data_IF_477460718817
#
_entry.id   IF_477460718817
#
_cell.length_a   1.000
_cell.length_b   1.000
_cell.length_c   1.000
_cell.angle_alpha   90.00
_cell.angle_beta   90.00
_cell.angle_gamma   90.00
#
_symmetry.space_group_name_H-M   'P 1'
#
loop_
_entity.id
_entity.type
_entity.pdbx_description
1 polymer ?
#
# COMPACT_ATOMS: atom_id res chain seq x y z
N UNK A 1 -7.63 14.46 42.02
CA UNK A 1 -7.09 13.29 42.69
C UNK A 1 -5.92 13.70 41.55
N UNK A 2 -4.59 13.56 42.26
CA UNK A 2 -3.17 13.73 41.85
C UNK A 2 -2.33 12.59 41.40
N UNK A 3 -1.57 12.37 40.46
CA UNK A 3 -1.10 11.27 40.07
C UNK A 3 0.12 10.80 41.18
N UNK A 4 0.14 9.55 41.92
CA UNK A 4 1.22 9.11 42.56
C UNK A 4 2.53 9.33 41.96
N UNK A 5 3.66 9.67 43.17
CA UNK A 5 4.95 10.00 42.84
C UNK A 5 5.50 8.26 42.37
N UNK A 6 4.79 7.26 42.57
CA UNK A 6 5.27 5.95 42.11
C UNK A 6 5.00 5.60 41.03
N UNK A 7 3.70 6.32 40.26
CA UNK A 7 3.38 5.79 39.16
C UNK A 7 4.31 6.94 38.08
N UNK A 8 4.37 8.73 38.75
CA UNK A 8 5.71 8.84 38.01
C UNK A 8 6.89 8.37 37.84
N UNK A 9 7.17 7.56 38.81
CA UNK A 9 8.17 7.28 38.66
C UNK A 9 8.97 5.95 37.65
N UNK A 10 7.56 5.56 37.61
CA UNK A 10 6.93 4.17 36.85
C UNK A 10 7.26 4.54 35.27
N UNK A 11 6.68 5.78 34.93
CA UNK A 11 6.48 6.10 33.86
C UNK A 11 8.09 6.99 33.26
N UNK A 12 8.69 7.54 34.38
CA UNK A 12 10.25 7.78 34.11
C UNK A 12 11.10 6.70 33.53
N UNK A 13 10.87 5.90 34.09
CA UNK A 13 11.25 4.59 33.48
C UNK A 13 11.02 3.93 32.47
N UNK A 14 9.82 4.11 32.08
CA UNK A 14 9.19 3.14 30.91
C UNK A 14 9.88 4.24 29.70
N UNK A 15 9.88 5.46 30.21
CA UNK A 15 10.28 6.68 28.70
C UNK A 15 12.18 6.23 28.79
N UNK A 16 12.59 6.49 29.79
CA UNK A 16 14.03 5.22 29.37
C UNK A 16 14.12 4.39 28.74
N UNK A 17 13.57 3.46 29.04
CA UNK A 17 13.63 1.73 28.76
C UNK A 17 12.93 2.25 27.12
N UNK A 18 11.82 2.60 26.42
CA UNK A 18 11.67 3.10 25.20
C UNK A 18 12.44 4.00 24.48
N UNK A 19 13.32 5.15 25.23
CA UNK A 19 14.31 5.71 24.55
C UNK A 19 15.38 4.98 24.18
N UNK A 20 15.97 3.98 25.29
CA UNK A 20 17.30 3.31 24.75
C UNK A 20 16.41 2.31 23.85
N UNK A 21 15.41 1.74 23.90
CA UNK A 21 15.00 0.75 22.64
C UNK A 21 15.19 1.62 21.42
N UNK A 22 14.29 2.61 21.34
CA UNK A 22 14.86 3.54 20.29
C UNK A 22 16.24 3.72 19.12
N UNK A 23 17.19 4.26 20.08
CA UNK A 23 18.52 4.52 20.31
C UNK A 23 18.92 2.88 19.38
N UNK A 24 18.60 1.69 20.18
CA UNK A 24 19.44 0.38 19.44
C UNK A 24 18.39 0.13 17.93
N UNK A 25 17.44 0.45 17.91
CA UNK A 25 16.47 0.18 17.06
C UNK A 25 17.28 0.87 15.69
N UNK A 26 16.81 2.16 15.71
CA UNK A 26 17.09 2.98 14.73
C UNK A 26 18.75 3.34 14.65
N UNK A 27 19.78 2.72 15.13
CA UNK A 27 21.26 3.15 15.27
C UNK A 27 21.55 3.72 13.95
N UNK A 28 22.20 4.59 13.20
CA UNK A 28 22.35 4.83 11.64
C UNK A 28 21.53 5.46 11.14
N UNK A 29 19.91 5.14 11.65
CA UNK A 29 18.64 6.15 10.82
C UNK A 29 19.02 7.34 11.75
N UNK A 30 19.59 8.52 11.67
CA UNK A 30 19.37 9.56 12.36
C UNK A 30 18.02 9.98 12.24
N UNK A 31 17.54 10.19 10.49
CA UNK A 31 16.28 11.40 10.74
C UNK A 31 14.72 10.20 11.10
N UNK A 32 14.82 8.90 11.24
CA UNK A 32 13.82 8.13 11.81
C UNK A 32 14.01 8.47 13.27
N UNK A 33 15.11 8.39 13.88
CA UNK A 33 15.83 8.33 15.22
C UNK A 33 15.24 9.76 16.01
N UNK A 34 15.09 10.63 15.50
CA UNK A 34 15.34 11.96 15.54
C UNK A 34 13.56 12.25 15.56
N UNK A 35 12.66 11.78 14.38
CA UNK A 35 11.44 12.22 14.55
C UNK A 35 10.51 11.15 15.18
N UNK A 36 10.65 10.14 15.77
CA UNK A 36 10.66 9.56 17.04
C UNK A 36 10.57 9.99 18.25
N UNK A 37 12.29 10.72 18.52
CA UNK A 37 12.48 11.28 19.50
C UNK A 37 11.45 12.53 20.02
N UNK A 38 11.38 12.92 18.47
CA UNK A 38 9.92 14.52 18.76
C UNK A 38 8.90 13.80 19.31
N UNK A 39 8.17 13.08 18.51
CA UNK A 39 7.12 12.08 19.25
C UNK A 39 7.26 11.72 20.60
N UNK A 40 8.26 11.05 20.99
CA UNK A 40 8.17 10.59 22.42
C UNK A 40 8.12 12.10 23.22
N UNK A 41 8.71 12.73 23.31
CA UNK A 41 9.11 14.07 23.85
C UNK A 41 7.55 14.77 23.69
N UNK A 42 6.91 15.19 22.68
CA UNK A 42 5.72 15.74 22.59
C UNK A 42 4.86 14.81 23.26
N UNK A 43 4.54 13.28 23.31
CA UNK A 43 3.88 12.95 24.17
C UNK A 43 3.87 12.58 25.83
N UNK A 44 5.04 12.87 25.75
CA UNK A 44 5.43 12.74 27.48
C UNK A 44 4.86 14.11 27.84
N UNK A 45 5.44 15.48 27.12
CA UNK A 45 4.56 16.67 27.10
C UNK A 45 3.02 16.76 27.71
N UNK A 46 2.58 16.13 26.43
CA UNK A 46 0.92 16.20 26.55
C UNK A 46 0.55 15.17 27.98
N UNK A 47 1.14 13.78 28.18
CA UNK A 47 1.17 13.06 29.37
C UNK A 47 1.07 14.14 30.73
N UNK A 48 1.73 15.15 30.66
CA UNK A 48 1.72 15.66 31.98
C UNK A 48 0.44 16.89 32.27
N UNK A 49 -0.67 17.09 31.05
CA UNK A 49 -1.38 17.58 31.61
C UNK A 49 -2.99 16.54 32.27
N UNK A 50 -2.42 15.10 31.92
CA UNK A 50 -3.52 14.41 32.89
C UNK A 50 -3.46 13.76 33.91
N UNK A 51 -4.41 13.92 34.69
CA UNK A 51 -4.87 14.38 35.88
C UNK A 51 -5.39 12.77 37.06
N UNK A 52 -5.89 12.11 35.69
CA UNK A 52 -6.50 10.88 36.15
C UNK A 52 -5.25 9.55 35.76
N UNK A 53 -5.58 8.78 37.54
CA UNK A 53 -4.57 7.95 37.81
C UNK A 53 -4.14 6.97 36.61
N UNK A 54 -5.50 6.40 35.95
CA UNK A 54 -5.78 4.87 35.29
C UNK A 54 -5.33 5.37 34.03
N UNK A 55 -5.83 6.37 33.60
CA UNK A 55 -5.32 6.84 32.19
C UNK A 55 -3.72 6.95 32.22
N UNK A 56 -3.26 7.71 32.97
CA UNK A 56 -1.66 7.59 33.04
C UNK A 56 -1.03 6.32 33.37
N UNK A 57 -1.57 5.40 34.13
CA UNK A 57 -0.84 4.06 34.32
C UNK A 57 -1.06 3.26 32.35
N UNK A 58 -2.19 3.63 31.77
CA UNK A 58 -2.16 3.05 30.54
C UNK A 58 -0.86 3.55 29.88
N UNK A 59 -1.43 4.87 29.95
CA UNK A 59 0.11 5.59 28.99
C UNK A 59 1.38 4.97 29.32
N UNK A 60 1.60 4.85 30.52
CA UNK A 60 3.06 4.05 30.77
C UNK A 60 3.09 2.47 30.52
N UNK A 61 2.24 1.70 30.83
CA UNK A 61 1.77 0.69 29.90
C UNK A 61 2.48 0.26 28.58
N UNK A 62 1.55 1.58 27.78
CA UNK A 62 1.77 1.63 26.21
C UNK A 62 3.31 2.04 26.03
N UNK A 63 4.24 2.48 27.10
CA UNK A 63 5.29 3.05 26.55
C UNK A 63 6.06 1.97 26.88
N UNK A 64 6.04 1.01 27.86
CA UNK A 64 6.71 -0.76 28.05
C UNK A 64 6.77 -1.50 26.47
N UNK A 65 5.26 -1.65 25.95
CA UNK A 65 4.84 -2.35 25.18
C UNK A 65 5.58 -1.79 23.62
N UNK A 66 5.64 -0.37 23.40
CA UNK A 66 6.01 -0.07 22.35
C UNK A 66 7.42 -0.47 22.65
N UNK A 67 8.01 -0.65 23.71
CA UNK A 67 9.93 -0.55 23.60
C UNK A 67 9.98 -2.33 23.26
N UNK A 68 8.97 -2.58 23.64
CA UNK A 68 9.01 -4.32 23.83
C UNK A 68 9.12 -4.71 22.42
N UNK A 69 8.29 -4.31 21.63
CA UNK A 69 7.80 -4.35 20.06
C UNK A 69 8.71 -3.66 19.51
N UNK A 70 9.43 -2.92 19.97
CA UNK A 70 10.72 -1.86 18.93
C UNK A 70 11.79 -3.17 19.30
N UNK A 71 12.43 -3.70 20.22
CA UNK A 71 13.38 -4.50 20.46
C UNK A 71 13.26 -6.20 19.52
N UNK A 72 11.93 -6.50 20.16
CA UNK A 72 11.48 -7.98 20.03
C UNK A 72 11.32 -7.97 17.98
N UNK A 73 10.71 -7.27 17.65
CA UNK A 73 9.63 -7.26 16.34
C UNK A 73 10.18 -6.14 15.08
N UNK A 74 11.12 -5.16 15.62
CA UNK A 74 11.59 -4.51 14.36
C UNK A 74 12.87 -4.56 13.71
N UNK A 75 13.37 -4.92 12.97
CA UNK A 75 14.55 -5.18 12.57
C UNK A 75 14.99 -4.15 10.93
N UNK A 76 16.39 -3.51 10.93
CA UNK A 76 16.46 -2.92 10.23
C UNK A 76 17.24 -3.39 9.09
N UNK A 77 16.84 -2.97 7.71
CA UNK A 77 17.47 -3.47 6.36
C UNK A 77 18.67 -2.57 6.07
N UNK A 78 20.01 -2.59 5.96
CA UNK A 78 20.92 -1.64 5.49
C UNK A 78 21.36 -2.21 3.89
N UNK A 79 21.21 -1.47 2.61
CA UNK A 79 21.59 -1.99 1.69
C UNK A 79 23.14 -2.19 1.63
N UNK A 80 23.31 -3.22 0.79
CA UNK A 80 24.97 -3.61 0.84
C UNK A 80 24.76 -3.30 -0.59
N UNK A 81 25.46 -2.62 -1.56
CA UNK A 81 26.30 -1.90 -2.50
C UNK A 81 26.94 -2.74 -3.36
N UNK A 82 28.07 -3.39 -2.49
CA UNK A 82 29.56 -3.65 -2.90
C UNK A 82 29.70 -5.36 -2.43
N UNK A 83 28.78 -6.14 -3.05
CA UNK A 83 28.99 -7.58 -3.09
C UNK A 83 29.93 -8.22 -3.77
N UNK A 84 31.39 -8.41 -4.24
CA UNK A 84 31.68 -8.81 -5.65
C UNK A 84 31.42 -10.11 -6.17
N UNK A 85 30.91 -10.51 -6.96
CA UNK A 85 30.45 -11.96 -7.43
C UNK A 85 29.17 -11.82 -7.31
N UNK A 86 28.29 -11.21 -7.45
CA UNK A 86 26.80 -11.15 -7.31
C UNK A 86 26.58 -10.51 -8.88
N UNK A 87 26.17 -11.07 -9.79
CA UNK A 87 25.53 -9.97 -11.11
C UNK A 87 24.02 -10.08 -11.02
N UNK A 88 23.71 -9.41 -12.04
CA UNK A 88 22.50 -8.75 -12.44
C UNK A 88 20.99 -8.19 -11.74
N UNK A 89 21.29 -7.14 -10.95
CA UNK A 89 20.04 -6.16 -10.82
C UNK A 89 19.17 -6.44 -9.20
N UNK A 90 19.88 -7.53 -8.72
CA UNK A 90 19.02 -7.66 -7.44
C UNK A 90 19.75 -6.93 -6.19
N UNK A 91 19.14 -6.50 -5.28
CA UNK A 91 19.52 -5.67 -4.25
C UNK A 91 19.72 -6.39 -2.45
N UNK A 92 20.53 -6.19 -2.48
CA UNK A 92 20.92 -6.84 -1.14
C UNK A 92 20.63 -6.34 0.07
N UNK A 93 20.15 -6.77 0.88
CA UNK A 93 20.20 -6.38 2.19
C UNK A 93 20.47 -6.70 3.90
N UNK A 94 21.73 -6.50 4.36
CA UNK A 94 22.15 -6.84 5.69
C UNK A 94 20.59 -6.63 6.50
N UNK A 95 20.41 -7.19 7.18
CA UNK A 95 19.19 -7.55 8.47
C UNK A 95 20.15 -7.57 9.79
N UNK A 96 19.72 -6.26 10.65
CA UNK A 96 20.01 -5.98 11.95
C UNK A 96 19.53 -6.58 12.81
N UNK A 97 19.76 -7.21 12.98
CA UNK A 97 18.93 -8.69 14.24
C UNK A 97 19.81 -8.43 15.08
N UNK A 98 18.97 -8.23 16.18
CA UNK A 98 19.65 -7.97 17.84
C UNK A 98 19.61 -9.34 18.54
N UNK A 99 20.03 -9.91 19.79
CA UNK A 99 19.91 -11.03 20.80
C UNK A 99 18.23 -10.83 21.57
N UNK A 100 18.04 -9.75 21.11
CA UNK A 100 16.57 -9.36 21.66
C UNK A 100 15.47 -9.96 20.72
N UNK A 101 15.60 -9.74 19.20
CA UNK A 101 14.68 -10.02 18.11
C UNK A 101 14.65 -11.63 18.15
N UNK A 102 13.16 -11.43 18.04
CA UNK A 102 11.86 -12.31 18.26
C UNK A 102 12.38 -13.11 16.79
N UNK A 103 13.40 -14.07 16.33
CA UNK A 103 12.87 -15.45 15.80
C UNK A 103 12.14 -16.02 16.09
N UNK A 104 10.99 -15.80 15.21
CA UNK A 104 9.57 -16.71 15.33
C UNK A 104 10.26 -18.57 15.22
N UNK A 105 9.59 -19.47 16.02
CA UNK A 105 9.45 -20.73 15.69
C UNK A 105 9.09 -20.51 13.77
N UNK A 106 9.11 -21.07 12.67
CA UNK A 106 9.19 -20.90 11.18
C UNK A 106 7.74 -22.50 11.41
N UNK A 107 7.40 -22.68 12.96
CA UNK A 107 6.74 -24.19 12.81
C UNK A 107 5.13 -24.12 12.42
N UNK A 108 4.92 -22.91 11.82
CA UNK A 108 3.45 -22.88 11.44
C UNK A 108 3.48 -22.52 9.67
N UNK A 109 4.30 -22.54 9.01
CA UNK A 109 5.13 -22.44 7.72
C UNK A 109 5.41 -23.79 7.42
N UNK A 110 6.66 -24.82 8.60
CA UNK A 110 6.63 -26.51 8.35
C UNK A 110 5.54 -27.03 8.38
N UNK A 111 4.34 -26.64 9.42
CA UNK A 111 3.44 -27.50 9.13
C UNK A 111 2.04 -26.84 9.17
N UNK A 112 1.78 -26.07 8.12
CA UNK A 112 0.60 -25.69 7.52
C UNK A 112 -0.62 -26.08 7.86
N UNK A 113 -1.47 -25.09 9.11
CA UNK A 113 -2.78 -25.93 9.02
C UNK A 113 -3.62 -26.42 8.10
N UNK A 114 -4.22 -27.74 7.66
CA UNK A 114 -4.88 -27.75 6.93
C UNK A 114 -5.85 -26.69 6.55
N UNK A 115 -6.18 -26.71 4.57
CA UNK A 115 -6.81 -25.40 4.58
C UNK A 115 -8.33 -26.32 4.26
N UNK A 116 -9.63 -25.73 4.58
CA UNK A 116 -10.77 -26.71 4.10
C UNK A 116 -10.80 -26.63 2.89
N UNK A 117 -10.82 -27.98 2.53
CA UNK A 117 -10.59 -28.24 0.83
C UNK A 117 -12.28 -27.81 0.52
N UNK A 118 -12.33 -26.57 -1.25
CA UNK A 118 -13.38 -26.53 -1.44
C UNK A 118 -14.12 -27.90 -2.01
N UNK A 119 -14.86 -28.15 -1.88
CA UNK A 119 -16.08 -29.19 -2.36
C UNK A 119 -15.94 -29.33 -3.60
N UNK A 120 -15.49 -28.25 -4.62
CA UNK A 120 -14.98 -28.51 -5.89
C UNK A 120 -13.77 -29.33 -6.17
N UNK A 121 -12.49 -29.30 -4.68
CA UNK A 121 -11.55 -29.92 -5.02
C UNK A 121 -11.93 -31.46 -4.33
N UNK A 122 -12.68 -31.84 -3.82
CA UNK A 122 -13.13 -32.95 -2.91
C UNK A 122 -13.84 -34.07 -3.97
N UNK A 123 -14.56 -33.43 -4.72
CA UNK A 123 -15.16 -34.21 -5.86
C UNK A 123 -14.66 -34.00 -7.10
N UNK A 124 -13.00 -33.97 -6.78
CA UNK A 124 -12.07 -34.32 -8.06
C UNK A 124 -11.20 -35.41 -7.56
N UNK A 125 -11.26 -35.44 -6.21
CA UNK A 125 -10.15 -36.54 -5.51
C UNK A 125 -11.65 -37.53 -5.13
N UNK A 126 -12.92 -37.95 -5.23
CA UNK A 126 -13.34 -38.68 -5.01
C UNK A 126 -14.11 -39.67 -6.75
N UNK A 127 -13.25 -38.39 -7.50
CA UNK A 127 -13.58 -38.89 -8.87
C UNK A 127 -12.66 -40.05 -8.91
N UNK A 128 -11.30 -40.12 -8.32
CA UNK A 128 -10.40 -40.45 -8.02
C UNK A 128 -10.64 -41.96 -7.57
N UNK A 129 -11.94 -42.01 -7.22
CA UNK A 129 -11.44 -42.99 -5.60
C UNK A 129 -13.24 -43.78 -5.98
N UNK A 130 -13.13 -44.70 -7.11
CA UNK A 130 -13.98 -45.92 -7.13
C UNK A 130 -15.89 -45.54 -7.88
N UNK A 131 -16.05 -46.21 -8.88
CA UNK A 131 -17.14 -46.63 -8.88
C UNK A 131 -18.08 -47.37 -7.90
N UNK A 132 -19.70 -47.40 -8.06
CA UNK A 132 -20.83 -47.91 -7.47
C UNK A 132 -21.59 -47.39 -6.76
N UNK A 133 -23.31 -47.33 -7.26
CA UNK A 133 -24.20 -47.57 -6.65
C UNK A 133 -24.81 -46.03 -6.35
N UNK A 134 -25.81 -46.53 -6.29
CA UNK A 134 -27.13 -45.21 -6.37
C UNK A 134 -27.79 -45.05 -5.13
N UNK A 135 -27.92 -43.49 -4.44
CA UNK A 135 -29.58 -43.25 -4.18
C UNK A 135 -29.56 -41.77 -4.13
N UNK A 136 -30.99 -41.19 -4.40
CA UNK A 136 -32.06 -40.12 -4.39
C UNK A 136 -32.09 -39.48 -2.52
N UNK A 137 -31.74 -38.11 -2.62
CA UNK A 137 -32.92 -37.50 -1.97
C UNK A 137 -32.48 -36.01 -1.67
N UNK A 138 -33.67 -35.14 -1.65
CA UNK A 138 -33.06 -33.65 -2.31
C UNK A 138 -33.81 -33.15 -0.45
N UNK A 139 -32.71 -32.49 0.43
CA UNK A 139 -33.05 -31.60 1.07
C UNK A 139 -31.98 -30.13 1.01
N UNK A 140 -32.65 -28.51 0.47
CA UNK A 140 -32.08 -27.85 0.80
C UNK A 140 -32.05 -27.16 2.20
N UNK A 141 -30.87 -26.71 2.76
CA UNK A 141 -30.54 -25.40 3.71
C UNK A 141 -30.53 -24.41 2.89
N UNK A 142 -31.80 -23.39 3.50
CA UNK A 142 -32.45 -22.16 4.40
C UNK A 142 -31.24 -21.51 4.06
N UNK A 143 -31.75 -20.23 3.72
CA UNK A 143 -31.02 -18.58 3.47
C UNK A 143 -30.59 -17.95 5.00
N UNK A 144 -29.69 -17.94 5.44
CA UNK A 144 -29.28 -17.26 6.55
C UNK A 144 -28.84 -16.16 5.95
N UNK A 145 -28.97 -15.02 6.08
CA UNK A 145 -29.37 -13.18 5.95
C UNK A 145 -28.36 -12.96 7.30
N UNK A 146 -27.29 -12.66 7.13
CA UNK A 146 -26.29 -11.26 8.03
C UNK A 146 -25.96 -10.64 7.08
N UNK A 147 -26.32 -9.41 6.56
CA UNK A 147 -25.78 -8.50 5.86
C UNK A 147 -25.19 -7.76 6.44
N UNK A 148 -23.63 -8.18 6.14
CA UNK A 148 -22.57 -7.32 6.59
C UNK A 148 -22.77 -6.60 5.50
N UNK A 149 -22.52 -5.09 5.93
CA UNK A 149 -22.90 -3.82 4.79
C UNK A 149 -21.58 -3.62 3.93
N UNK A 150 -21.40 -4.54 2.90
CA UNK A 150 -20.64 -4.55 2.11
C UNK A 150 -19.64 -2.86 1.28
N UNK A 151 -19.04 -2.91 1.73
CA UNK A 151 -18.09 -1.77 0.87
C UNK A 151 -18.40 -2.39 -0.55
N UNK A 152 -18.74 -1.59 -1.30
CA UNK A 152 -19.04 -2.05 -2.83
C UNK A 152 -17.28 -2.63 -3.54
N UNK A 153 -17.83 -4.36 -3.62
CA UNK A 153 -16.68 -5.21 -4.54
C UNK A 153 -16.67 -4.49 -5.80
N UNK A 154 -15.13 -3.46 -5.49
CA UNK A 154 -15.29 -3.22 -6.77
C UNK A 154 -14.53 -3.92 -8.08
N UNK A 155 -15.15 -4.35 -8.99
CA UNK A 155 -15.04 -5.48 -10.14
C UNK A 155 -13.38 -5.27 -10.35
N UNK A 156 -12.86 -6.87 -9.54
CA UNK A 156 -11.46 -7.06 -9.75
C UNK A 156 -10.92 -6.96 -11.25
N UNK A 157 -11.85 -7.47 -12.43
CA UNK A 157 -11.08 -7.72 -13.32
C UNK A 157 -11.16 -6.38 -14.03
N UNK A 158 -10.38 -5.74 -15.22
CA UNK A 158 -10.04 -4.62 -15.93
C UNK A 158 -11.42 -4.49 -16.92
N UNK A 159 -11.74 -5.89 -17.32
CA UNK A 159 -12.87 -5.57 -18.00
C UNK A 159 -14.08 -5.03 -17.56
N UNK A 160 -14.48 -5.35 -16.54
CA UNK A 160 -15.60 -5.24 -15.79
C UNK A 160 -15.69 -3.64 -14.85
N UNK A 161 -13.88 -3.48 -14.91
CA UNK A 161 -13.88 -2.32 -14.07
C UNK A 161 -14.40 -0.85 -15.20
N UNK A 162 -13.65 -1.49 -16.45
CA UNK A 162 -13.60 -0.48 -17.87
C UNK A 162 -15.07 -0.38 -18.07
N UNK A 163 -16.04 -1.26 -17.91
CA UNK A 163 -17.72 -1.05 -17.94
C UNK A 163 -18.15 -0.46 -17.09
N UNK A 164 -17.86 0.01 -15.96
CA UNK A 164 -18.32 0.32 -15.11
C UNK A 164 -18.09 1.54 -14.87
N UNK A 165 -16.57 1.48 -15.80
CA UNK A 165 -16.41 3.52 -15.92
C UNK A 165 -17.09 4.20 -16.82
N UNK A 166 -17.34 3.52 -17.87
CA UNK A 166 -18.12 3.62 -19.12
C UNK A 166 -19.41 4.29 -18.44
N UNK A 167 -20.00 4.00 -17.65
CA UNK A 167 -21.34 4.23 -16.35
C UNK A 167 -21.42 4.48 -15.43
N UNK A 168 -20.40 5.40 -15.40
CA UNK A 168 -20.73 6.42 -13.95
C UNK A 168 -20.89 8.27 -14.28
N UNK A 169 -21.90 8.48 -13.71
CA UNK A 169 -22.34 9.83 -13.43
C UNK A 169 -21.12 10.95 -13.43
N UNK A 170 -20.67 11.48 -14.34
CA UNK A 170 -19.89 12.79 -14.28
C UNK A 170 -20.66 14.17 -13.86
N UNK A 171 -19.76 14.44 -12.85
CA UNK A 171 -20.53 15.51 -12.09
C UNK A 171 -20.29 16.96 -12.65
N UNK A 172 -21.77 17.41 -13.55
CA UNK A 172 -21.97 18.91 -14.27
C UNK A 172 -21.59 19.83 -13.43
N UNK A 173 -21.20 20.73 -13.20
CA UNK A 173 -20.44 21.88 -12.87
C UNK A 173 -21.38 22.99 -13.44
N UNK A 174 -22.38 23.77 -12.22
CA UNK A 174 -23.06 24.47 -12.85
C UNK A 174 -22.29 26.14 -12.34
N UNK A 175 -22.29 27.42 -12.87
CA UNK A 175 -21.67 28.28 -12.71
C UNK A 175 -22.38 28.96 -11.58
N UNK A 176 -23.14 28.55 -11.34
CA UNK A 176 -23.76 29.29 -9.90
C UNK A 176 -23.11 29.05 -8.58
N UNK A 177 -23.34 27.85 -8.17
CA UNK A 177 -22.45 27.06 -7.56
C UNK A 177 -20.92 27.22 -7.05
N UNK A 178 -20.40 27.95 -8.43
CA UNK A 178 -18.70 28.13 -8.00
C UNK A 178 -18.59 29.26 -7.47
N UNK A 179 -17.80 29.87 -6.49
CA UNK A 179 -17.02 31.11 -6.17
C UNK A 179 -15.41 31.09 -6.88
N UNK A 180 -15.62 32.13 -7.12
CA UNK A 180 -14.27 32.08 -7.93
C UNK A 180 -13.35 33.22 -7.27
N UNK A 181 -12.39 32.84 -7.09
CA UNK A 181 -11.54 33.81 -5.98
C UNK A 181 -9.94 34.16 -6.93
N UNK A 182 -9.37 35.42 -7.37
CA UNK A 182 -8.27 35.81 -7.88
C UNK A 182 -7.06 36.15 -6.58
N UNK A 183 -5.78 35.42 -6.47
CA UNK A 183 -4.90 36.13 -5.74
C UNK A 183 -3.83 36.10 -6.21
N UNK A 184 -3.02 36.73 -5.47
CA UNK A 184 -1.71 36.54 -5.74
C UNK A 184 -0.75 35.18 -5.72
N UNK A 185 0.19 35.03 -6.63
CA UNK A 185 1.14 34.02 -6.39
C UNK A 185 1.96 33.73 -5.35
N UNK A 186 1.92 32.64 -5.26
CA UNK A 186 2.74 32.36 -3.84
C UNK A 186 4.00 31.17 -4.43
N UNK A 187 5.44 31.35 -3.94
CA UNK A 187 6.51 30.14 -4.30
C UNK A 187 7.86 30.94 -4.84
N UNK A 188 8.50 30.57 -5.17
CA UNK A 188 9.94 31.01 -5.80
C UNK A 188 9.84 31.58 -7.23
N UNK A 189 8.92 32.88 -7.23
CA UNK A 189 8.45 33.57 -8.29
C UNK A 189 9.36 34.81 -9.12
N UNK A 190 9.59 34.77 -9.98
CA UNK A 190 10.10 36.65 -10.27
C UNK A 190 8.80 37.60 -9.90
N UNK A 191 9.57 39.22 -10.51
CA UNK A 191 8.01 40.00 -10.31
C UNK A 191 6.84 39.86 -10.77
N UNK A 192 6.90 39.39 -11.98
CA UNK A 192 5.53 38.81 -12.50
C UNK A 192 4.43 38.01 -11.82
N UNK A 193 5.12 36.70 -10.62
CA UNK A 193 4.54 36.28 -10.06
C UNK A 193 3.63 37.46 -8.92
N UNK A 194 4.64 38.05 -7.88
CA UNK A 194 4.00 39.18 -6.80
C UNK A 194 3.50 40.10 -7.51
N UNK A 195 2.83 40.52 -8.48
CA UNK A 195 2.68 41.39 -9.32
C UNK A 195 1.17 41.06 -10.19
N UNK A 196 1.36 40.49 -10.30
CA UNK A 196 -0.45 39.51 -11.36
C UNK A 196 -1.06 38.39 -10.35
N UNK A 197 -2.28 39.15 -10.35
CA UNK A 197 -3.50 38.33 -9.55
C UNK A 197 -3.65 36.85 -10.23
N UNK A 198 -2.88 36.09 -11.08
CA UNK A 198 -2.85 34.95 -12.04
C UNK A 198 -3.09 33.73 -11.14
N UNK A 199 -3.32 33.14 -9.90
CA UNK A 199 -3.93 32.14 -8.92
C UNK A 199 -5.39 32.26 -9.00
N UNK A 200 -5.77 30.90 -9.70
CA UNK A 200 -7.32 31.03 -9.36
C UNK A 200 -7.95 30.31 -8.33
N UNK A 201 -8.44 30.96 -7.01
CA UNK A 201 -8.75 29.94 -6.16
C UNK A 201 -10.37 29.36 -6.68
N UNK A 202 -11.23 28.08 -6.62
CA UNK A 202 -12.28 27.47 -6.89
C UNK A 202 -13.01 26.78 -6.01
N UNK A 203 -13.85 27.42 -5.38
CA UNK A 203 -14.75 27.07 -4.57
C UNK A 203 -16.00 26.20 -4.91
N UNK A 204 -16.36 25.11 -4.43
CA UNK A 204 -17.75 24.14 -5.10
C UNK A 204 -18.67 24.78 -3.81
N UNK A 205 -19.80 25.93 -3.68
CA UNK A 205 -20.48 26.07 -2.50
C UNK A 205 -20.93 24.72 -1.87
N UNK A 206 -21.74 23.83 -2.30
CA UNK A 206 -22.18 22.25 -2.36
C UNK A 206 -21.86 21.65 -1.18
N UNK A 207 -20.57 21.18 -2.21
CA UNK A 207 -19.29 20.37 -1.33
C UNK A 207 -18.55 20.96 -0.35
N UNK A 208 -17.99 21.96 -0.43
CA UNK A 208 -17.27 22.75 0.41
C UNK A 208 -15.40 22.63 -0.42
N UNK A 209 -15.44 22.20 -1.48
CA UNK A 209 -14.52 21.85 -2.10
C UNK A 209 -12.82 23.34 -2.54
N UNK A 210 -12.59 23.24 -2.15
CA UNK A 210 -11.54 24.33 -3.11
C UNK A 210 -10.48 23.66 -3.93
N UNK A 211 -10.13 24.49 -5.14
CA UNK A 211 -8.94 24.34 -5.52
C UNK A 211 -8.48 25.29 -5.87
N UNK A 212 -6.88 25.36 -5.96
CA UNK A 212 -6.12 26.47 -6.09
C UNK A 212 -5.65 26.01 -7.46
N UNK A 213 -5.07 26.82 -8.20
CA UNK A 213 -4.44 26.86 -9.87
C UNK A 213 -3.74 28.05 -10.01
N UNK A 214 -1.93 27.59 -10.27
CA UNK A 214 -1.24 28.80 -10.77
C UNK A 214 -0.15 27.99 -11.84
N UNK A 215 -0.53 27.38 -12.48
CA UNK A 215 -0.02 26.43 -13.68
C UNK A 215 0.50 27.48 -14.78
N UNK A 216 -0.11 28.51 -15.25
CA UNK A 216 0.30 29.32 -16.44
C UNK A 216 -0.02 31.23 -16.14
N UNK A 217 0.53 31.69 -16.80
CA UNK A 217 0.74 33.12 -16.56
C UNK A 217 -0.48 33.56 -17.29
N UNK A 218 -1.92 32.77 -17.63
CA UNK A 218 -3.00 33.20 -18.19
C UNK A 218 -4.46 33.26 -17.46
N UNK A 219 -4.59 33.92 -16.87
CA UNK A 219 -5.80 33.79 -15.85
C UNK A 219 -6.92 32.91 -16.57
N UNK A 220 -7.24 32.89 -17.98
CA UNK A 220 -8.27 32.22 -18.69
C UNK A 220 -7.72 30.94 -18.44
N UNK A 221 -6.83 30.79 -18.54
CA UNK A 221 -5.89 28.68 -19.10
C UNK A 221 -6.07 28.33 -17.49
N UNK A 222 -5.87 29.45 -16.74
CA UNK A 222 -5.90 28.77 -15.06
C UNK A 222 -7.35 28.60 -14.69
N UNK A 223 -8.41 29.45 -15.29
CA UNK A 223 -9.71 29.19 -14.87
C UNK A 223 -10.28 27.80 -15.14
N UNK A 224 -10.35 27.50 -16.61
CA UNK A 224 -10.33 26.45 -17.19
C UNK A 224 -9.89 25.02 -16.46
N UNK A 225 -7.81 25.15 -16.10
CA UNK A 225 -7.69 23.99 -15.51
C UNK A 225 -8.04 23.54 -14.17
N UNK A 226 -8.32 24.89 -13.31
CA UNK A 226 -9.20 25.55 -12.43
C UNK A 226 -10.23 23.99 -12.60
N UNK A 227 -11.27 24.19 -13.24
CA UNK A 227 -12.65 23.42 -13.33
C UNK A 227 -12.12 22.25 -13.31
N UNK A 228 -11.35 21.94 -14.77
CA UNK A 228 -11.16 20.33 -14.75
C UNK A 228 -10.86 19.55 -13.50
N UNK A 229 -9.72 20.62 -12.56
CA UNK A 229 -9.31 20.04 -11.41
C UNK A 229 -10.66 19.47 -10.08
N UNK A 230 -10.99 20.76 -10.14
CA UNK A 230 -12.33 20.44 -9.29
C UNK A 230 -13.26 19.10 -9.91
N UNK A 231 -13.66 19.22 -10.95
CA UNK A 231 -14.74 17.84 -11.45
C UNK A 231 -14.00 16.94 -10.98
N UNK A 232 -12.31 16.43 -11.58
CA UNK A 232 -11.55 15.55 -10.80
C UNK A 232 -11.36 14.94 -9.14
N UNK A 233 -11.75 16.46 -8.78
CA UNK A 233 -11.89 16.13 -7.10
C UNK A 233 -13.21 15.58 -6.90
N UNK A 234 -14.34 16.00 -7.37
CA UNK A 234 -15.48 15.76 -7.22
C UNK A 234 -16.09 14.32 -7.71
N UNK A 235 -15.23 13.50 -8.60
CA UNK A 235 -15.32 12.37 -9.38
C UNK A 235 -14.74 11.34 -8.48
N UNK A 236 -14.08 11.72 -7.37
CA UNK A 236 -13.00 10.65 -6.71
C UNK A 236 -14.00 10.98 -5.23
N UNK A 237 -14.83 11.72 -5.15
CA UNK A 237 -16.00 11.69 -3.78
C UNK A 237 -17.17 10.97 -4.63
N UNK A 238 -17.84 11.21 -5.64
CA UNK A 238 -18.93 10.82 -5.52
C UNK A 238 -18.79 9.37 -6.40
N UNK A 239 -18.00 8.97 -7.16
CA UNK A 239 -17.52 7.70 -7.52
C UNK A 239 -16.37 7.44 -7.51
N UNK A 240 -16.35 6.56 -5.60
CA UNK A 240 -15.26 5.79 -5.21
C UNK A 240 -14.55 4.38 -5.53
N UNK A 241 -13.50 4.95 -6.04
CA UNK A 241 -12.85 3.89 -6.76
C UNK A 241 -13.04 3.97 -8.35
N UNK A 242 -13.95 4.53 -8.90
CA UNK A 242 -13.74 4.32 -10.52
C UNK A 242 -13.67 5.76 -10.48
N UNK A 243 -13.20 6.60 -9.94
CA UNK A 243 -12.65 7.68 -10.28
C UNK A 243 -11.39 7.56 -12.12
N UNK A 244 -11.69 8.47 -12.67
CA UNK A 244 -10.61 8.63 -13.74
C UNK A 244 -9.41 8.52 -13.38
N UNK A 245 -8.70 8.61 -11.97
CA UNK A 245 -7.26 8.79 -12.04
C UNK A 245 -6.97 7.06 -11.49
N UNK A 246 -7.76 6.26 -10.94
CA UNK A 246 -8.09 4.83 -10.82
C UNK A 246 -8.69 4.21 -11.56
N UNK A 247 -9.30 4.40 -12.51
CA UNK A 247 -9.18 3.65 -14.39
C UNK A 247 -7.92 4.00 -14.69
N UNK A 248 -6.87 4.92 -15.08
CA UNK A 248 -5.59 4.93 -15.61
C UNK A 248 -4.74 4.57 -14.90
N UNK A 249 -4.58 4.12 -14.05
CA UNK A 249 -3.68 3.29 -12.53
C UNK A 249 -4.36 2.27 -13.51
N UNK A 250 -5.72 1.30 -13.27
CA UNK A 250 -5.77 0.24 -13.61
C UNK A 250 -5.50 -0.11 -14.79
N UNK A 251 -5.64 0.81 -15.64
CA UNK A 251 -5.09 0.84 -17.39
C UNK A 251 -3.64 0.60 -17.38
N UNK A 252 -2.98 1.34 -16.60
CA UNK A 252 -1.26 1.42 -17.09
C UNK A 252 -1.01 -0.28 -16.22
N UNK A 253 -1.46 -0.80 -14.99
CA UNK A 253 -1.28 -2.31 -14.47
C UNK A 253 -1.43 -3.33 -15.34
N UNK A 254 -2.68 -3.28 -16.29
CA UNK A 254 -3.05 -4.38 -16.69
C UNK A 254 -2.37 -4.09 -18.28
N UNK A 255 -1.53 -2.92 -18.70
CA UNK A 255 -0.43 -2.66 -20.07
C UNK A 255 0.54 -3.35 -19.43
N UNK A 256 1.10 -3.24 -18.39
CA UNK A 256 2.44 -3.73 -17.82
C UNK A 256 2.34 -4.75 -17.56
N UNK A 257 1.42 -5.66 -17.17
CA UNK A 257 0.76 -7.21 -16.51
C UNK A 257 1.34 -7.96 -18.36
N UNK A 258 0.80 -6.96 -19.50
CA UNK A 258 0.28 -7.73 -20.83
C UNK A 258 2.04 -7.94 -21.07
N UNK A 259 2.85 -6.84 -20.82
CA UNK A 259 4.04 -6.41 -21.31
C UNK A 259 4.92 -8.28 -20.85
N UNK A 260 4.84 -7.53 -19.59
CA UNK A 260 5.37 -9.37 -18.76
C UNK A 260 5.04 -10.21 -19.33
N UNK A 261 4.06 -10.24 -19.41
CA UNK A 261 3.63 -12.15 -20.14
C UNK A 261 4.07 -12.28 -21.01
N UNK A 262 4.29 -10.98 -22.01
CA UNK A 262 4.64 -11.23 -23.61
C UNK A 262 5.85 -11.41 -23.65
N UNK A 263 6.55 -10.78 -22.55
CA UNK A 263 8.10 -11.29 -22.37
C UNK A 263 8.65 -12.54 -21.63
N UNK A 264 7.74 -12.88 -21.05
CA UNK A 264 8.27 -14.06 -20.43
C UNK A 264 7.65 -15.08 -21.24
N UNK A 265 6.63 -15.09 -22.28
CA UNK A 265 6.55 -15.91 -23.32
C UNK A 265 7.73 -16.21 -24.14
N UNK A 266 8.14 -14.98 -24.87
CA UNK A 266 9.35 -14.51 -26.24
C UNK A 266 10.42 -14.88 -24.97
N UNK A 267 10.78 -15.32 -23.72
CA UNK A 267 11.66 -15.76 -23.41
C UNK A 267 11.76 -17.36 -23.20
N UNK A 268 10.35 -17.59 -23.08
CA UNK A 268 10.23 -19.38 -22.71
C UNK A 268 10.64 -20.07 -24.47
N UNK A 269 10.09 -19.20 -25.21
CA UNK A 269 10.16 -19.22 -26.92
C UNK A 269 11.43 -19.40 -27.13
N UNK A 270 12.17 -18.47 -27.05
CA UNK A 270 13.84 -18.60 -27.29
C UNK A 270 14.55 -19.56 -26.47
N UNK A 271 14.15 -20.23 -25.18
CA UNK A 271 14.77 -20.64 -24.55
C UNK A 271 14.86 -22.05 -25.26
N UNK A 272 13.68 -22.16 -25.83
CA UNK A 272 13.02 -23.97 -26.33
C UNK A 272 13.28 -23.74 -27.76
N UNK A 273 13.92 -22.64 -28.58
CA UNK A 273 14.68 -22.73 -29.80
C UNK A 273 15.54 -22.82 -29.21
N UNK A 274 16.40 -22.88 -28.67
CA UNK A 274 18.22 -22.09 -28.33
C UNK A 274 18.13 -24.05 -28.06
N UNK A 275 17.36 -24.31 -27.04
CA UNK A 275 17.74 -25.71 -26.84
C UNK A 275 17.85 -26.74 -28.11
N UNK A 276 16.78 -26.27 -29.14
CA UNK A 276 16.59 -27.33 -30.30
C UNK A 276 17.52 -27.07 -31.19
N UNK A 277 18.34 -26.00 -31.07
CA UNK A 277 19.51 -25.83 -32.06
C UNK A 277 20.67 -26.34 -31.43
N UNK A 278 20.80 -26.52 -30.20
CA UNK A 278 22.14 -27.20 -29.51
C UNK A 278 21.50 -28.73 -29.53
N UNK A 279 20.34 -29.23 -29.56
CA UNK A 279 19.95 -30.47 -30.49
C UNK A 279 20.71 -31.34 -31.41
N UNK A 280 20.53 -30.44 -32.93
CA UNK A 280 20.61 -30.19 -33.77
C UNK A 280 22.31 -30.10 -34.12
N UNK A 281 23.05 -29.45 -33.67
CA UNK A 281 24.26 -29.25 -33.73
C UNK A 281 25.19 -30.37 -33.23
N UNK A 282 24.72 -30.90 -32.01
CA UNK A 282 25.31 -32.39 -31.63
C UNK A 282 25.35 -33.88 -32.45
N UNK A 283 23.76 -33.42 -33.67
CA UNK A 283 23.71 -34.43 -33.80
C UNK A 283 24.27 -34.76 -35.28
N UNK A 284 24.57 -33.35 -35.75
CA UNK A 284 25.76 -32.52 -37.11
C UNK A 284 27.10 -33.04 -36.81
N UNK A 285 27.54 -32.70 -35.28
CA UNK A 285 28.89 -33.22 -35.10
C UNK A 285 29.13 -34.83 -34.83
N UNK A 286 28.40 -35.64 -34.21
CA UNK A 286 28.30 -36.98 -34.14
C UNK A 286 28.14 -37.77 -35.64
N UNK A 287 27.44 -37.34 -36.54
CA UNK A 287 27.38 -37.70 -37.91
C UNK A 287 29.26 -37.20 -38.49
N UNK A 288 29.36 -36.39 -38.49
CA UNK A 288 30.82 -35.47 -38.91
C UNK A 288 32.28 -36.77 -38.21
N UNK A 289 32.14 -37.39 -37.31
CA UNK A 289 33.00 -38.19 -36.69
C UNK A 289 33.09 -39.75 -37.07
N UNK A 290 31.87 -40.12 -37.76
CA UNK A 290 31.28 -41.10 -38.36
C UNK A 290 31.76 -41.65 -39.51
N UNK A 291 31.84 -40.58 -40.54
CA UNK A 291 32.67 -40.66 -42.19
C UNK A 291 33.76 -40.20 -42.29
#
# INVERSE_FOLDING_TARGET
MSVSPALKASARSAYRNLYRAANSTFAGDDHVLKAFRMKMRNNAIAARAIVDPETYEQQTKLGREIADVLRKNIVQGVKISNIEGLSDGKETFRLRITKDTELGSNDSVKNPTPVEKSNRSMRKEEKGAKQHHTSVTDVAPHNDSFASFSMSHLPMHFTDLKKAYLKRDIPELREEDLEESFVRGSGPGGQSINKTENNVQLLHKPTGIRVSCQETRSLKLNRRIARKHLIEKLDKIMNPGLSKDDYLRAKQRERERRRRKRAKKKASDKASEDDEEDDEDDQVAVVKKLT
#
